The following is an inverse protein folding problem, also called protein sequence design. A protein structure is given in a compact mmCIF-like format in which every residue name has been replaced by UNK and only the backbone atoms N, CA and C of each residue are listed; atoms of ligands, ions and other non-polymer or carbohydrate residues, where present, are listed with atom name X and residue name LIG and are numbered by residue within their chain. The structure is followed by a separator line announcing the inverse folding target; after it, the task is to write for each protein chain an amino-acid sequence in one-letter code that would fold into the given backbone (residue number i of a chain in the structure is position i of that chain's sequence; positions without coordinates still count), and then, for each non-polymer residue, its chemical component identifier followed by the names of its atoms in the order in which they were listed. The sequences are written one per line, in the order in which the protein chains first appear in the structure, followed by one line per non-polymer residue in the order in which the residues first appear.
data_IF_303291716095
#
_entry.id   IF_303291716095
#
_cell.length_a   1.000
_cell.length_b   1.000
_cell.length_c   1.000
_cell.angle_alpha   90.00
_cell.angle_beta   90.00
_cell.angle_gamma   90.00
#
_symmetry.space_group_name_H-M   'P 1'
#
loop_
_entity.id
_entity.type
_entity.pdbx_description
1 polymer ?
#
# COMPACT_ATOMS: atom_id res chain seq x y z
N UNK A 1 0.96 53.30 63.03
CA UNK A 1 0.73 52.15 62.20
C UNK A 1 1.52 51.61 61.64
N UNK A 2 2.35 50.92 62.09
CA UNK A 2 2.37 49.27 61.75
C UNK A 2 2.92 49.06 60.31
N UNK A 3 4.01 48.77 60.16
CA UNK A 3 4.79 47.40 60.11
C UNK A 3 5.05 47.28 58.15
N UNK A 4 6.71 47.14 57.69
CA UNK A 4 7.24 45.63 58.34
C UNK A 4 6.85 44.78 57.28
N UNK A 5 8.09 44.30 56.87
CA UNK A 5 8.06 42.75 56.10
C UNK A 5 8.11 42.58 54.86
N UNK A 6 8.24 41.72 53.79
CA UNK A 6 9.47 41.10 53.65
C UNK A 6 10.08 40.41 52.60
N UNK A 7 11.31 40.18 51.93
CA UNK A 7 12.00 39.34 51.06
C UNK A 7 11.22 38.06 51.02
N UNK A 8 11.47 37.32 50.16
CA UNK A 8 10.89 35.77 49.53
C UNK A 8 10.07 35.79 49.17
N UNK A 9 10.46 34.35 47.53
CA UNK A 9 11.43 34.15 47.06
C UNK A 9 10.36 33.57 45.45
N UNK A 10 11.37 32.58 45.37
CA UNK A 10 11.19 32.08 44.00
C UNK A 10 9.69 31.77 42.78
N UNK A 11 9.47 31.54 41.82
CA UNK A 11 9.21 30.39 41.27
C UNK A 11 9.65 30.51 39.51
N UNK A 12 10.92 29.67 39.10
CA UNK A 12 11.23 29.16 38.18
C UNK A 12 9.70 28.78 37.31
N UNK A 13 9.36 29.19 36.08
CA UNK A 13 8.72 28.19 35.07
C UNK A 13 9.20 28.38 33.69
N UNK A 14 10.17 26.99 33.52
CA UNK A 14 10.82 26.73 32.25
C UNK A 14 9.70 26.27 31.47
N UNK A 15 9.18 26.71 30.60
CA UNK A 15 8.07 26.20 29.78
C UNK A 15 8.75 25.47 28.67
N UNK A 16 8.69 24.11 29.03
CA UNK A 16 8.71 22.78 28.14
C UNK A 16 7.98 22.58 27.59
N UNK A 17 7.87 23.25 26.42
CA UNK A 17 7.10 22.85 25.24
C UNK A 17 7.15 21.25 24.61
N UNK A 18 6.13 20.71 25.36
CA UNK A 18 5.77 19.40 24.80
C UNK A 18 5.34 19.15 23.62
N UNK A 19 6.16 18.84 22.55
CA UNK A 19 6.10 18.14 20.90
C UNK A 19 5.96 17.15 21.36
N UNK A 20 4.37 17.22 21.42
CA UNK A 20 3.65 15.64 21.17
C UNK A 20 3.85 15.52 19.59
N UNK A 21 4.59 14.75 19.47
CA UNK A 21 4.70 14.03 18.16
C UNK A 21 4.07 12.98 18.11
N UNK A 22 3.42 13.40 17.44
CA UNK A 22 2.05 12.28 16.78
C UNK A 22 2.57 11.41 15.70
N UNK A 23 3.39 10.60 16.22
CA UNK A 23 3.59 9.38 15.05
C UNK A 23 2.25 8.36 15.52
N UNK A 24 1.30 9.10 14.81
CA UNK A 24 0.26 8.01 14.03
C UNK A 24 0.90 7.47 13.14
N UNK A 25 0.84 5.55 13.90
CA UNK A 25 1.75 4.43 12.74
C UNK A 25 1.01 4.46 11.72
N UNK A 26 0.33 5.40 10.80
CA UNK A 26 0.03 5.34 9.68
C UNK A 26 0.84 4.12 8.58
N UNK A 27 0.71 3.03 8.38
CA UNK A 27 1.03 1.75 7.32
C UNK A 27 1.82 2.94 6.09
N UNK A 28 2.85 2.52 5.63
CA UNK A 28 3.59 3.29 4.16
C UNK A 28 2.47 2.30 3.47
N UNK A 29 2.90 3.17 2.23
CA UNK A 29 2.46 2.11 0.94
C UNK A 29 2.89 0.63 1.08
N UNK A 30 4.04 0.41 0.73
CA UNK A 30 4.97 -0.24 1.01
C UNK A 30 4.66 -1.68 2.15
N UNK A 31 3.99 -1.12 3.52
CA UNK A 31 3.26 -1.97 4.35
C UNK A 31 2.01 -2.31 4.20
N UNK A 32 1.06 -1.69 3.35
CA UNK A 32 0.04 -1.55 3.20
C UNK A 32 -0.70 -2.94 1.96
N UNK A 33 0.48 -2.82 1.43
CA UNK A 33 0.57 -3.90 0.20
C UNK A 33 1.10 -5.68 0.81
N UNK A 34 1.85 -5.44 1.86
CA UNK A 34 2.44 -6.84 2.48
C UNK A 34 1.30 -7.84 2.27
N UNK A 35 1.21 -8.87 2.05
CA UNK A 35 0.88 -10.07 2.16
C UNK A 35 0.10 -10.96 0.42
N UNK A 36 -0.55 -11.43 0.60
CA UNK A 36 -1.38 -12.45 -0.56
C UNK A 36 -2.02 -11.97 -1.08
N UNK A 37 -2.55 -11.30 -2.20
CA UNK A 37 -3.80 -10.92 -2.87
C UNK A 37 -3.87 -11.70 -4.16
N UNK A 38 -5.76 -11.94 -4.49
CA UNK A 38 -6.23 -12.60 -4.98
C UNK A 38 -7.37 -12.18 -6.05
N UNK A 39 -6.93 -12.09 -7.34
CA UNK A 39 -7.85 -10.92 -7.90
C UNK A 39 -9.38 -11.58 -8.59
N UNK A 40 -10.45 -10.72 -8.10
CA UNK A 40 -11.77 -10.97 -8.08
C UNK A 40 -12.50 -10.84 -9.54
N UNK A 41 -11.71 -9.73 -10.15
CA UNK A 41 -12.93 -9.23 -11.59
C UNK A 41 -11.79 -8.46 -12.51
N UNK A 42 -12.40 -7.89 -13.66
CA UNK A 42 -11.47 -7.13 -14.25
C UNK A 42 -12.47 -6.00 -14.79
N UNK A 43 -12.39 -4.97 -14.42
CA UNK A 43 -13.08 -3.92 -14.99
C UNK A 43 -12.86 -3.04 -16.60
N UNK A 44 -14.07 -2.70 -17.07
CA UNK A 44 -13.90 -1.99 -18.48
C UNK A 44 -13.67 -2.86 -19.32
N UNK A 45 -14.68 -3.57 -18.97
CA UNK A 45 -14.45 -5.13 -20.48
C UNK A 45 -15.83 -5.03 -20.60
N UNK A 46 -16.02 -5.17 -22.35
CA UNK A 46 -17.25 -5.56 -22.81
C UNK A 46 -18.02 -6.58 -22.00
N UNK A 47 -19.58 -6.32 -21.86
CA UNK A 47 -19.69 -7.44 -21.04
C UNK A 47 -20.38 -9.09 -21.51
N UNK A 48 -20.11 -9.18 -23.00
CA UNK A 48 -19.74 -10.42 -23.27
C UNK A 48 -18.96 -11.01 -23.57
N UNK A 49 -17.57 -10.43 -22.58
CA UNK A 49 -16.57 -10.85 -22.17
C UNK A 49 -16.16 -10.71 -21.13
N UNK A 50 -16.77 -10.25 -19.87
CA UNK A 50 -16.47 -10.22 -18.96
C UNK A 50 -16.54 -11.27 -17.79
N UNK A 51 -17.61 -12.30 -18.45
CA UNK A 51 -17.32 -13.49 -17.52
C UNK A 51 -16.27 -14.49 -17.49
N UNK A 52 -15.59 -14.38 -18.80
CA UNK A 52 -14.49 -15.45 -19.19
C UNK A 52 -12.95 -14.40 -18.66
N UNK A 53 -12.89 -12.83 -18.52
CA UNK A 53 -11.86 -12.02 -18.22
C UNK A 53 -11.64 -11.56 -16.74
N UNK A 54 -13.35 -11.90 -15.57
CA UNK A 54 -12.83 -11.86 -14.69
C UNK A 54 -13.00 -13.65 -14.10
N UNK A 55 -12.83 -14.51 -14.54
CA UNK A 55 -12.57 -15.93 -14.66
C UNK A 55 -11.35 -15.81 -14.66
N UNK A 56 -10.22 -14.83 -15.58
CA UNK A 56 -8.52 -14.76 -15.66
C UNK A 56 -8.15 -14.03 -14.01
N UNK A 57 -9.22 -13.37 -14.22
CA UNK A 57 -8.65 -12.73 -12.99
C UNK A 57 -8.38 -13.02 -11.66
N UNK A 58 -9.49 -14.06 -11.22
CA UNK A 58 -9.74 -15.21 -10.37
C UNK A 58 -8.24 -16.27 -10.19
N UNK A 59 -7.78 -16.28 -10.70
CA UNK A 59 -6.48 -16.84 -11.14
C UNK A 59 -5.29 -16.07 -11.12
N UNK A 60 -5.42 -14.75 -11.06
CA UNK A 60 -3.80 -14.08 -10.75
C UNK A 60 -4.48 -13.55 -9.16
N UNK A 61 -2.74 -14.02 -9.08
CA UNK A 61 -1.97 -13.54 -7.47
C UNK A 61 -1.44 -12.68 -7.77
N UNK A 62 -0.95 -11.90 -6.56
CA UNK A 62 -0.01 -10.81 -6.26
C UNK A 62 0.36 -11.22 -4.55
N UNK A 63 1.81 -11.55 -4.65
CA UNK A 63 2.49 -11.92 -3.14
C UNK A 63 3.34 -10.89 -3.01
N UNK A 64 3.50 -10.25 -1.80
CA UNK A 64 4.26 -8.97 -1.63
C UNK A 64 4.92 -9.37 0.03
N UNK A 65 5.92 -9.56 -0.08
CA UNK A 65 6.62 -10.02 0.98
C UNK A 65 8.33 -9.20 1.38
N UNK A 66 8.53 -8.44 2.09
CA UNK A 66 9.33 -7.07 2.41
C UNK A 66 9.40 -6.31 1.09
N UNK A 67 10.48 -6.79 0.68
CA UNK A 67 10.72 -6.03 -0.82
C UNK A 67 10.44 -6.51 -2.11
N UNK A 68 9.63 -7.86 -1.88
CA UNK A 68 9.84 -8.57 -3.02
C UNK A 68 8.27 -8.96 -3.54
N UNK A 69 8.22 -8.93 -4.82
CA UNK A 69 6.76 -8.96 -5.38
C UNK A 69 7.10 -9.87 -6.01
N UNK A 70 5.87 -10.97 -5.98
CA UNK A 70 5.33 -12.35 -6.78
C UNK A 70 4.52 -12.32 -7.59
N UNK A 71 4.16 -12.11 -9.01
CA UNK A 71 3.20 -12.38 -9.63
C UNK A 71 2.89 -13.96 -10.06
N UNK A 72 1.43 -14.27 -10.03
CA UNK A 72 1.36 -15.70 -10.88
C UNK A 72 -0.30 -14.93 -12.07
N UNK A 73 0.59 -15.45 -12.91
CA UNK A 73 -0.86 -15.61 -13.95
C UNK A 73 -1.10 -16.67 -14.07
N UNK A 74 -2.83 -16.70 -14.93
CA UNK A 74 -3.14 -18.12 -15.47
C UNK A 74 -2.06 -18.71 -16.70
N UNK A 75 -1.75 -20.22 -16.28
CA UNK A 75 -1.44 -20.65 -17.08
C UNK A 75 0.39 -20.04 -17.55
N UNK A 76 0.92 -19.20 -16.43
CA UNK A 76 2.10 -19.21 -16.98
C UNK A 76 2.83 -19.52 -15.33
N UNK A 77 4.17 -19.63 -15.37
CA UNK A 77 5.13 -19.80 -14.40
C UNK A 77 5.00 -18.44 -13.54
N UNK A 78 5.25 -18.50 -11.97
CA UNK A 78 4.99 -17.19 -11.31
C UNK A 78 6.16 -16.60 -11.57
N UNK A 79 6.65 -15.44 -11.09
CA UNK A 79 7.76 -14.40 -11.48
C UNK A 79 8.00 -13.74 -10.01
N UNK A 80 9.06 -13.62 -10.11
CA UNK A 80 9.57 -12.58 -8.80
C UNK A 80 9.96 -11.71 -9.25
N UNK A 81 10.30 -10.67 -8.95
CA UNK A 81 11.35 -9.42 -8.46
C UNK A 81 11.42 -8.60 -7.28
N UNK A 82 12.26 -7.82 -7.49
CA UNK A 82 12.83 -6.92 -6.27
C UNK A 82 11.79 -5.24 -6.53
N UNK A 83 10.99 -5.46 -6.01
CA UNK A 83 9.97 -3.98 -5.99
C UNK A 83 10.38 -2.86 -5.05
N UNK A 84 10.22 -1.69 -5.44
CA UNK A 84 9.88 -0.47 -4.95
C UNK A 84 9.30 0.62 -5.24
N UNK A 85 8.67 1.20 -4.20
CA UNK A 85 7.58 2.51 -4.66
C UNK A 85 8.27 3.19 -5.52
N UNK A 86 7.72 3.99 -6.75
CA UNK A 86 8.41 4.81 -7.36
C UNK A 86 7.61 6.14 -6.81
N UNK A 87 6.29 5.96 -7.14
CA UNK A 87 5.80 7.60 -7.01
C UNK A 87 3.90 7.05 -6.30
N UNK A 88 3.89 7.81 -5.60
CA UNK A 88 2.82 8.27 -5.07
C UNK A 88 1.93 9.23 -5.02
N UNK A 89 0.78 9.39 -5.97
CA UNK A 89 -0.07 10.23 -5.88
C UNK A 89 -1.99 10.15 -5.32
N UNK A 90 -2.05 10.64 -4.26
CA UNK A 90 -3.15 9.88 -3.80
C UNK A 90 -3.32 8.55 -3.11
N UNK A 91 -4.30 7.79 -4.00
CA UNK A 91 -4.20 6.20 -3.95
C UNK A 91 -3.41 5.32 -4.94
N UNK A 92 -2.72 6.24 -5.88
CA UNK A 92 -2.47 5.81 -6.81
C UNK A 92 -1.17 5.32 -6.34
N UNK A 93 -0.61 4.29 -6.45
CA UNK A 93 1.28 3.62 -6.37
C UNK A 93 1.79 3.40 -7.35
N UNK A 94 2.92 3.86 -7.78
CA UNK A 94 3.48 3.43 -9.04
C UNK A 94 4.79 2.07 -8.40
N UNK A 95 4.94 1.28 -8.84
CA UNK A 95 6.25 0.33 -8.53
C UNK A 95 7.19 -0.11 -9.96
N UNK A 96 8.22 0.26 -9.57
CA UNK A 96 9.48 0.14 -10.10
C UNK A 96 9.86 -1.36 -9.69
N UNK A 97 10.21 -2.72 -10.86
CA UNK A 97 10.10 -4.03 -10.30
C UNK A 97 11.12 -4.66 -10.98
N UNK A 98 12.20 -4.59 -10.32
CA UNK A 98 13.36 -5.84 -11.03
C UNK A 98 13.58 -6.59 -10.67
N UNK A 99 14.01 -7.46 -11.85
CA UNK A 99 13.65 -9.11 -11.97
C UNK A 99 15.03 -9.32 -12.11
N UNK A 100 16.18 -8.98 -12.11
CA UNK A 100 17.55 -9.38 -12.26
C UNK A 100 17.88 -9.28 -13.21
N UNK A 101 17.29 -9.18 -14.37
CA UNK A 101 18.10 -8.89 -15.90
C UNK A 101 17.45 -7.93 -16.77
N UNK A 102 17.65 -7.26 -17.49
CA UNK A 102 17.06 -6.34 -18.63
C UNK A 102 16.65 -5.18 -17.61
N UNK A 103 15.63 -4.44 -18.62
CA UNK A 103 15.53 -3.34 -17.79
C UNK A 103 13.81 -3.36 -16.84
N UNK A 104 13.78 -2.88 -15.73
CA UNK A 104 12.49 -2.70 -14.53
C UNK A 104 11.41 -2.84 -15.71
N UNK A 105 10.67 -3.43 -14.94
CA UNK A 105 8.76 -3.57 -15.32
C UNK A 105 7.93 -2.45 -14.15
N UNK A 106 7.37 -1.60 -14.65
CA UNK A 106 6.67 -1.05 -13.92
C UNK A 106 5.00 -1.80 -13.89
N UNK A 107 4.32 -1.17 -12.56
CA UNK A 107 2.99 -1.96 -12.09
C UNK A 107 2.33 -0.71 -11.45
N UNK A 108 1.42 -0.36 -11.83
CA UNK A 108 0.25 0.99 -11.11
C UNK A 108 -0.61 0.27 -10.40
N UNK A 109 -0.41 0.54 -9.11
CA UNK A 109 -1.80 -0.13 -8.52
C UNK A 109 -2.83 1.24 -7.78
N UNK A 110 -3.90 0.74 -7.60
CA UNK A 110 -4.69 1.92 -6.80
C UNK A 110 -5.51 1.40 -5.55
N UNK A 111 -5.16 1.83 -4.42
CA UNK A 111 -5.39 0.96 -3.32
C UNK A 111 -7.15 1.50 -3.07
N UNK A 112 -8.04 0.32 -2.94
CA UNK A 112 -9.61 0.98 -2.76
C UNK A 112 -9.86 0.74 -1.43
N UNK A 113 -8.61 0.69 -0.31
CA UNK A 113 -8.92 0.56 0.71
C UNK A 113 -7.84 -0.38 1.89
N UNK A 114 -8.00 -1.00 2.49
CA UNK A 114 -7.07 -1.62 3.33
C UNK A 114 -7.42 -3.11 2.57
N UNK A 115 -7.96 -3.58 2.08
CA UNK A 115 -8.11 -5.59 1.88
C UNK A 115 -8.28 -5.67 0.17
N UNK A 116 -7.85 -4.21 -0.76
CA UNK A 116 -8.15 -4.10 -1.92
C UNK A 116 -7.60 -3.14 -2.68
N UNK A 117 -7.05 -3.81 -4.03
CA UNK A 117 -6.59 -2.93 -4.53
C UNK A 117 -6.86 -2.82 -6.19
N UNK A 118 -6.44 -2.02 -7.23
CA UNK A 118 -6.99 -2.37 -8.46
C UNK A 118 -5.44 -2.21 -9.20
N UNK A 119 -5.15 -3.16 -9.94
CA UNK A 119 -3.67 -3.38 -10.45
C UNK A 119 -4.33 -2.67 -12.19
N UNK A 120 -3.68 -1.47 -12.72
CA UNK A 120 -3.58 -0.80 -13.83
C UNK A 120 -2.99 -1.95 -14.89
N UNK A 121 -3.88 -2.32 -15.69
CA UNK A 121 -3.19 -3.27 -16.86
C UNK A 121 -3.17 -2.56 -18.76
N UNK A 122 -3.37 -1.02 -18.27
CA UNK A 122 -3.67 -0.53 -19.78
C UNK A 122 -4.84 -0.09 -20.08
N UNK A 123 -4.96 0.72 -21.32
CA UNK A 123 -6.43 0.66 -22.01
C UNK A 123 -7.87 1.21 -20.78
N UNK A 124 -7.77 1.48 -20.32
CA UNK A 124 -8.48 2.14 -18.70
C UNK A 124 -9.32 0.83 -18.08
N UNK A 125 -8.23 -0.27 -18.12
CA UNK A 125 -8.69 -1.40 -17.66
C UNK A 125 -7.97 -1.72 -16.32
N UNK A 126 -8.59 -2.84 -15.76
CA UNK A 126 -8.07 -3.15 -14.23
C UNK A 126 -8.06 -4.31 -13.95
N UNK A 127 -7.72 -4.73 -12.99
CA UNK A 127 -7.92 -5.90 -12.25
C UNK A 127 -8.10 -5.86 -10.64
N UNK A 128 -9.37 -6.24 -10.18
CA UNK A 128 -9.45 -5.77 -8.75
C UNK A 128 -8.62 -7.20 -7.96
N UNK A 129 -8.43 -6.87 -7.05
CA UNK A 129 -7.60 -7.74 -6.32
C UNK A 129 -8.12 -7.48 -4.91
N UNK A 130 -8.36 -8.53 -4.01
CA UNK A 130 -8.54 -8.48 -2.74
C UNK A 130 -7.64 -9.10 -1.94
N UNK A 131 -7.78 -9.16 -0.67
CA UNK A 131 -6.47 -9.53 0.18
C UNK A 131 -7.31 -11.06 0.29
N UNK A 132 -6.08 -12.51 0.28
CA UNK A 132 -6.52 -13.43 0.41
C UNK A 132 -6.74 -13.51 1.93
N UNK A 133 -7.62 -14.54 2.12
CA UNK A 133 -8.41 -14.95 3.26
C UNK A 133 -7.52 -16.00 3.33
N UNK A 134 -6.47 -15.78 5.23
CA UNK A 134 -6.17 -17.14 5.81
C UNK A 134 -6.91 -18.28 5.29
N UNK A 135 -6.78 -19.44 4.78
CA UNK A 135 -7.76 -20.56 4.89
C UNK A 135 -7.27 -21.23 6.22
N UNK A 136 -7.89 -21.54 7.26
CA UNK A 136 -7.42 -22.00 8.56
C UNK A 136 -7.57 -23.55 8.58
#
# INVERSE_FOLDING_TARGET
MTHSKRSLLLTAAAAAALVVSLTGCSKGPTDRLQGKWVGDSIDNIPPDQEARASGWARHTSFAFEGDKMTVSLPGGESRTGTFKVERVSGHRVTLRVDRGAGEPDEATLTLLGDNSFRWDIGNDRGVKFSRAVAVQ
#
